data_IF_853748940036
#
_entry.id   IF_853748940036
#
_cell.length_a   1.000
_cell.length_b   1.000
_cell.length_c   1.000
_cell.angle_alpha   90.00
_cell.angle_beta   90.00
_cell.angle_gamma   90.00
#
_symmetry.space_group_name_H-M   'P 1'
#
loop_
_entity.id
_entity.type
_entity.pdbx_description
1 polymer ?
#
# COMPACT_ATOMS: atom_id res chain seq x y z
N UNK A 1 -3.96 25.96 -0.28
CA UNK A 1 -3.47 24.85 -0.52
C UNK A 1 -4.31 24.28 -1.73
N UNK A 2 -2.64 23.54 -2.31
CA UNK A 2 -2.76 22.65 -3.58
C UNK A 2 -3.33 21.42 -3.45
N UNK A 3 -4.09 20.69 -3.47
CA UNK A 3 -4.54 19.43 -3.55
C UNK A 3 -4.14 18.31 -3.87
N UNK A 4 -2.83 18.27 -3.45
CA UNK A 4 -1.71 17.23 -3.82
C UNK A 4 -2.43 16.14 -3.08
N UNK A 5 -2.57 14.79 -3.51
CA UNK A 5 -2.66 13.38 -3.46
C UNK A 5 -3.21 12.92 -4.40
N UNK A 6 -4.79 12.74 -5.43
CA UNK A 6 -5.81 12.61 -5.57
C UNK A 6 -5.11 12.22 -6.82
N UNK A 7 -4.10 13.29 -8.04
CA UNK A 7 -3.55 12.92 -8.89
C UNK A 7 -2.44 12.33 -8.81
N UNK A 8 -1.71 12.01 -7.95
CA UNK A 8 -0.92 10.88 -7.81
C UNK A 8 -1.18 9.35 -7.72
N UNK A 9 -2.03 8.94 -6.82
CA UNK A 9 -3.09 7.99 -6.92
C UNK A 9 -3.37 7.48 -8.23
N UNK A 10 -4.31 8.35 -8.71
CA UNK A 10 -4.95 8.21 -9.81
C UNK A 10 -4.02 7.62 -10.88
N UNK A 11 -2.52 8.00 -11.04
CA UNK A 11 -1.72 7.91 -11.83
C UNK A 11 -1.07 6.84 -11.51
N UNK A 12 -0.81 5.73 -10.14
CA UNK A 12 -0.99 5.09 -9.61
C UNK A 12 -1.21 3.70 -10.36
N UNK A 13 -2.89 3.89 -10.02
CA UNK A 13 -3.83 3.19 -10.33
C UNK A 13 -3.76 2.59 -12.17
N UNK A 14 -3.55 4.17 -12.65
CA UNK A 14 -3.70 3.55 -14.14
C UNK A 14 -1.86 2.57 -14.52
N UNK A 15 -1.14 3.06 -13.78
CA UNK A 15 0.64 2.73 -14.06
C UNK A 15 0.23 1.01 -13.59
N UNK A 16 -0.41 0.73 -12.66
CA UNK A 16 -0.36 -0.85 -11.77
C UNK A 16 -1.67 -1.66 -12.95
N UNK A 17 -2.61 -1.04 -13.31
CA UNK A 17 -3.67 -1.35 -13.72
C UNK A 17 -3.21 -1.98 -15.61
N UNK A 18 -2.34 -0.88 -16.08
CA UNK A 18 -1.86 -1.34 -17.36
C UNK A 18 -0.61 -2.25 -17.45
N UNK A 19 -0.15 -2.10 -16.25
CA UNK A 19 0.99 -3.63 -16.32
C UNK A 19 0.48 -4.81 -15.66
N UNK A 20 -0.32 -4.72 -15.33
CA UNK A 20 -1.33 -6.18 -14.98
C UNK A 20 -2.10 -6.69 -16.84
N UNK A 21 -2.58 -5.94 -16.81
CA UNK A 21 -3.19 -6.14 -18.46
C UNK A 21 -1.94 -6.36 -19.04
N UNK A 22 -0.68 -5.78 -19.31
CA UNK A 22 -0.10 -6.45 -20.59
C UNK A 22 1.14 -7.48 -20.64
N UNK A 23 1.07 -7.86 -19.43
CA UNK A 23 1.97 -8.79 -18.76
C UNK A 23 1.41 -9.93 -17.86
N UNK A 24 0.20 -10.22 -18.01
CA UNK A 24 -1.06 -11.31 -17.20
C UNK A 24 0.09 -11.05 -15.62
N UNK A 25 0.35 -10.13 -14.85
CA UNK A 25 0.35 -9.90 -13.66
C UNK A 25 -0.71 -10.07 -12.99
N UNK A 26 -0.85 -11.63 -12.11
CA UNK A 26 -1.55 -11.98 -11.50
C UNK A 26 -1.94 -11.53 -10.05
N UNK A 27 -0.69 -11.20 -9.29
CA UNK A 27 -0.61 -10.60 -7.62
C UNK A 27 0.62 -9.17 -7.90
N UNK A 28 0.02 -8.27 -7.30
CA UNK A 28 0.87 -7.07 -7.10
C UNK A 28 0.87 -6.40 -6.03
N UNK A 29 1.71 -6.37 -5.49
CA UNK A 29 2.08 -5.19 -4.08
C UNK A 29 2.11 -3.77 -4.26
N UNK A 30 1.27 -2.96 -3.77
CA UNK A 30 2.18 -1.65 -3.88
C UNK A 30 2.65 -1.02 -2.07
N UNK A 31 4.04 -0.66 -2.33
CA UNK A 31 4.68 0.10 -1.33
C UNK A 31 5.23 1.29 -1.85
N UNK A 32 4.22 2.17 -0.92
CA UNK A 32 4.76 3.35 -0.58
C UNK A 32 4.73 4.32 0.98
N UNK A 33 5.48 5.33 0.45
CA UNK A 33 5.89 6.00 1.68
C UNK A 33 4.56 6.51 2.18
N UNK A 34 4.39 7.41 3.55
CA UNK A 34 3.88 7.98 4.43
C UNK A 34 3.08 9.33 3.46
N UNK A 35 4.11 9.54 2.96
CA UNK A 35 2.97 10.71 1.67
C UNK A 35 2.18 10.31 0.88
N UNK A 36 1.65 9.16 0.83
CA UNK A 36 0.66 8.31 -0.23
C UNK A 36 -0.07 7.66 0.57
N UNK A 37 -0.96 7.98 2.03
CA UNK A 37 -1.30 7.43 2.89
C UNK A 37 -2.36 8.62 3.01
N UNK A 38 -3.60 8.59 2.18
CA UNK A 38 -4.40 9.01 2.62
C UNK A 38 -5.55 7.82 2.36
N UNK A 39 -6.96 8.19 2.98
CA UNK A 39 -7.97 6.89 2.96
C UNK A 39 -8.26 7.31 1.60
N UNK A 40 -8.75 8.14 0.47
CA UNK A 40 -8.96 8.01 -0.70
C UNK A 40 -7.69 6.78 -1.49
N UNK A 41 -6.69 6.97 -1.34
CA UNK A 41 -5.62 6.23 -1.67
C UNK A 41 -5.67 4.65 -1.05
N UNK A 42 -6.04 4.79 -0.37
CA UNK A 42 -6.71 2.90 0.45
C UNK A 42 -7.74 2.52 0.16
N UNK A 43 -8.77 3.29 0.07
CA UNK A 43 -9.88 2.75 -0.32
C UNK A 43 -9.51 2.65 -2.13
N UNK A 44 -8.76 3.43 -2.80
CA UNK A 44 -8.52 3.14 -4.24
C UNK A 44 -7.72 2.23 -5.01
N UNK A 45 -6.96 1.31 -3.81
CA UNK A 45 -5.95 0.23 -3.91
C UNK A 45 -6.98 -1.03 -3.18
N UNK A 46 -7.62 -1.03 -2.14
CA UNK A 46 -8.61 -1.92 -2.19
C UNK A 46 -9.56 -1.95 -3.03
N UNK A 47 -10.53 -1.40 -3.68
CA UNK A 47 -11.49 -1.28 -4.63
C UNK A 47 -11.23 -2.20 -5.99
N UNK A 48 -9.76 -2.01 -6.50
CA UNK A 48 -8.97 -2.67 -6.97
C UNK A 48 -8.42 -3.93 -6.82
N UNK A 49 -8.59 -4.40 -5.87
CA UNK A 49 -8.50 -5.87 -5.14
C UNK A 49 -6.07 -6.01 -5.11
N UNK A 50 -5.99 -4.35 -4.88
CA UNK A 50 -4.37 -4.38 -4.88
C UNK A 50 -3.88 -4.96 -3.37
N UNK A 51 -2.95 -5.87 -3.10
CA UNK A 51 -2.06 -5.50 -2.41
C UNK A 51 -0.67 -4.75 -1.75
N UNK A 52 -1.17 -4.02 -0.85
CA UNK A 52 0.30 -3.06 -0.52
C UNK A 52 0.49 -2.71 1.24
N UNK A 53 1.68 -2.64 1.17
CA UNK A 53 2.73 -1.97 2.04
C UNK A 53 2.64 -0.72 2.16
N UNK A 54 1.91 0.41 3.68
CA UNK A 54 2.17 1.88 3.57
C UNK A 54 2.93 2.36 4.50
N UNK A 55 4.30 2.99 4.20
CA UNK A 55 5.24 3.06 5.50
C UNK A 55 4.25 4.20 6.32
N UNK A 56 4.64 4.49 7.62
CA UNK A 56 4.16 5.24 8.53
C UNK A 56 4.86 5.71 9.55
N UNK A 57 4.01 7.62 10.16
CA UNK A 57 4.61 7.61 11.15
C UNK A 57 4.58 7.12 12.84
N UNK A 58 5.67 6.30 13.02
CA UNK A 58 5.34 6.00 14.11
C UNK A 58 4.92 6.65 15.65
N UNK A 59 5.35 7.57 15.53
CA UNK A 59 5.04 8.32 17.00
C UNK A 59 3.83 9.81 17.18
N UNK A 60 3.07 9.79 15.64
CA UNK A 60 1.91 10.88 15.63
C UNK A 60 0.86 10.25 14.84
N UNK A 61 1.04 8.88 14.33
CA UNK A 61 -0.36 7.89 14.07
C UNK A 61 -0.70 7.36 14.92
N UNK A 62 -2.21 7.88 15.72
CA UNK A 62 -2.89 6.92 17.16
C UNK A 62 -3.08 5.84 16.46
N UNK A 63 -3.64 5.63 15.48
CA UNK A 63 -3.86 4.11 15.45
C UNK A 63 -2.44 3.24 15.08
N UNK A 64 -1.48 3.84 14.98
CA UNK A 64 -0.57 2.92 15.45
C UNK A 64 0.23 2.82 16.76
N UNK A 65 -0.07 3.95 17.64
CA UNK A 65 0.24 3.53 19.17
C UNK A 65 -0.38 2.63 19.53
N UNK A 66 -1.74 3.02 19.15
CA UNK A 66 -3.21 1.92 19.90
C UNK A 66 -3.37 0.88 19.15
N UNK A 67 -2.79 0.30 18.18
CA UNK A 67 -3.30 -0.97 17.49
C UNK A 67 -2.02 -1.65 17.05
N UNK A 68 -1.12 -1.46 17.07
CA UNK A 68 0.42 -2.12 16.24
C UNK A 68 1.77 -1.85 17.41
N UNK A 69 1.70 -0.72 18.10
CA UNK A 69 2.85 -0.74 19.40
C UNK A 69 2.20 -1.27 20.65
N UNK A 70 1.24 -1.29 20.84
CA UNK A 70 -0.12 -2.02 21.76
C UNK A 70 -0.11 -3.80 21.71
N UNK A 71 0.20 -4.05 20.49
CA UNK A 71 -0.06 -5.54 20.08
C UNK A 71 1.27 -6.28 20.50
N UNK A 72 0.99 -7.40 21.18
CA UNK A 72 1.95 -8.54 21.68
C UNK A 72 2.07 -9.78 20.59
N UNK A 73 1.43 -9.78 19.50
CA UNK A 73 1.29 -10.54 18.29
C UNK A 73 2.55 -10.36 18.00
N UNK A 74 3.17 -11.56 18.04
CA UNK A 74 4.29 -11.77 16.62
C UNK A 74 4.64 -11.01 15.61
N UNK A 75 5.46 -10.18 15.18
CA UNK A 75 5.68 -9.77 13.52
C UNK A 75 5.53 -10.90 13.09
N UNK A 76 4.79 -10.62 11.63
CA UNK A 76 4.73 -11.55 10.56
C UNK A 76 6.17 -11.03 9.41
N UNK A 77 7.12 -12.23 9.04
CA UNK A 77 7.99 -11.64 8.29
C UNK A 77 7.27 -11.81 7.17
N UNK A 78 7.50 -10.98 6.04
CA UNK A 78 7.25 -10.40 4.90
C UNK A 78 8.45 -11.65 4.15
N UNK A 79 7.80 -12.77 3.98
CA UNK A 79 9.38 -13.49 3.51
C UNK A 79 8.48 -13.99 1.68
N UNK A 80 9.04 -13.04 0.81
CA UNK A 80 8.40 -13.39 -0.34
C UNK A 80 9.62 -14.84 -1.14
N UNK A 81 8.50 -15.88 -0.93
CA UNK A 81 9.52 -16.80 -1.70
C UNK A 81 10.03 -16.41 -3.35
N UNK A 82 10.82 -16.21 -3.67
CA UNK A 82 11.63 -16.68 -4.74
C UNK A 82 10.91 -18.11 -5.60
N UNK A 83 9.69 -17.72 -6.18
CA UNK A 83 9.82 -18.89 -7.40
C UNK A 83 11.10 -19.15 -8.35
N UNK A 84 11.31 -20.69 -7.79
CA UNK A 84 12.46 -21.10 -8.40
C UNK A 84 12.16 -21.65 -9.78
N UNK A 85 12.18 -21.29 -11.06
CA UNK A 85 11.88 -21.86 -12.48
C UNK A 85 12.42 -23.55 -12.81
#
# INVERSE_FOLDING_TARGET
MVPGNTAESRALMAVVTRRRERFGITRTCVVANRGMISTANVRALEDKGLEYILGTRKRTTRAISDVVLTSDAPMTPLILERLQD
#
